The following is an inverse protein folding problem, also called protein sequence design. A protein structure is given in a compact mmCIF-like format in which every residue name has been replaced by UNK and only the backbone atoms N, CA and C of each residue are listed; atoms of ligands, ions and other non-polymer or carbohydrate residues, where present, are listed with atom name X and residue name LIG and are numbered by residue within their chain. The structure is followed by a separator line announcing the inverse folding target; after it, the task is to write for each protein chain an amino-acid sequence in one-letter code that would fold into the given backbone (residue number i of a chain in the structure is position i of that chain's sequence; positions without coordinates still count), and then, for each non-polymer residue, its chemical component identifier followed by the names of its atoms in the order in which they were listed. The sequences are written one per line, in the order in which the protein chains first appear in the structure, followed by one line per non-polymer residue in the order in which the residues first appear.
data_IF_966966935655
#
_entry.id   IF_966966935655
#
_cell.length_a   1.000
_cell.length_b   1.000
_cell.length_c   1.000
_cell.angle_alpha   90.00
_cell.angle_beta   90.00
_cell.angle_gamma   90.00
#
_symmetry.space_group_name_H-M   'P 1'
#
loop_
_entity.id
_entity.type
_entity.pdbx_description
1 polymer ?
#
# COMPACT_ATOMS: atom_id res chain seq x y z
N UNK A 1 -15.60 -19.07 9.14
CA UNK A 1 -14.49 -18.71 9.86
C UNK A 1 -14.77 -19.91 11.07
N UNK A 2 -13.68 -20.08 11.31
CA UNK A 2 -13.75 -20.54 12.64
C UNK A 2 -13.63 -19.48 13.52
N UNK A 3 -14.31 -19.59 14.29
CA UNK A 3 -14.14 -18.19 15.42
C UNK A 3 -13.76 -19.00 16.65
N UNK A 4 -12.19 -18.67 16.95
CA UNK A 4 -11.62 -18.26 18.02
C UNK A 4 -12.38 -16.94 18.70
N UNK A 5 -13.30 -16.74 19.58
CA UNK A 5 -13.73 -15.80 20.00
C UNK A 5 -12.77 -14.86 20.92
N UNK A 6 -11.78 -15.30 20.99
CA UNK A 6 -10.40 -14.63 21.77
C UNK A 6 -8.85 -14.47 20.31
N UNK A 7 -8.89 -13.30 21.09
CA UNK A 7 -7.44 -12.83 19.77
C UNK A 7 -6.46 -14.06 20.63
N UNK A 8 -5.75 -14.52 19.41
CA UNK A 8 -4.29 -14.70 19.70
C UNK A 8 -3.18 -14.47 20.23
N UNK A 9 -3.23 -13.92 20.97
CA UNK A 9 -1.77 -12.80 21.29
C UNK A 9 -0.41 -13.31 20.86
N UNK A 10 -0.08 -14.79 21.57
CA UNK A 10 0.88 -15.46 21.17
C UNK A 10 1.18 -15.87 20.05
N UNK A 11 0.65 -15.63 18.78
CA UNK A 11 0.48 -16.24 17.20
C UNK A 11 0.48 -14.00 16.92
N UNK A 12 -0.03 -13.37 17.48
CA UNK A 12 0.20 -11.73 16.97
C UNK A 12 1.65 -11.14 17.22
N UNK A 13 1.94 -11.91 18.80
CA UNK A 13 3.19 -11.18 19.00
C UNK A 13 4.34 -11.86 18.28
N UNK A 14 4.27 -13.15 18.12
CA UNK A 14 5.60 -14.05 17.32
C UNK A 14 5.43 -13.48 16.01
N UNK A 15 4.54 -12.69 15.25
CA UNK A 15 4.60 -12.58 13.87
C UNK A 15 4.68 -11.51 13.67
N UNK A 16 4.60 -10.44 14.69
CA UNK A 16 5.04 -9.20 14.54
C UNK A 16 6.65 -8.64 14.88
N UNK A 17 7.11 -9.75 15.95
CA UNK A 17 8.43 -10.34 16.02
C UNK A 17 9.35 -10.31 15.15
N UNK A 18 8.87 -11.45 14.39
CA UNK A 18 9.61 -11.85 13.47
C UNK A 18 9.55 -11.23 12.26
N UNK A 19 8.41 -10.64 11.91
CA UNK A 19 8.19 -9.93 10.64
C UNK A 19 9.36 -8.70 10.60
N UNK A 20 8.74 -8.06 11.65
CA UNK A 20 10.10 -6.76 12.08
C UNK A 20 11.37 -7.21 11.99
N UNK A 21 11.98 -7.98 12.96
CA UNK A 21 13.30 -8.25 13.48
C UNK A 21 14.21 -9.18 11.91
N UNK A 22 13.20 -9.98 10.96
CA UNK A 22 13.31 -10.39 9.56
C UNK A 22 14.00 -8.72 8.91
N UNK A 23 12.72 -7.95 8.55
CA UNK A 23 12.73 -6.79 7.82
C UNK A 23 13.94 -5.26 8.30
N UNK A 24 14.04 -5.47 9.70
CA UNK A 24 14.81 -4.27 10.31
C UNK A 24 16.13 -5.18 10.02
N UNK A 25 16.31 -6.41 10.05
CA UNK A 25 17.82 -6.65 9.71
C UNK A 25 18.39 -6.20 8.97
N UNK A 26 17.42 -6.45 7.62
CA UNK A 26 18.16 -6.15 6.24
C UNK A 26 18.50 -5.03 5.72
N UNK A 27 17.62 -4.07 6.85
CA UNK A 27 17.85 -2.10 6.83
C UNK A 27 19.19 -2.63 7.41
N UNK A 28 19.14 -2.77 8.48
CA UNK A 28 20.52 -2.70 9.24
C UNK A 28 21.62 -2.95 8.45
N UNK A 29 21.62 -4.43 8.17
CA UNK A 29 22.85 -4.97 7.43
C UNK A 29 23.05 -3.97 6.28
N UNK A 30 22.33 -3.64 5.83
CA UNK A 30 22.39 -2.01 4.54
C UNK A 30 23.16 -1.13 5.25
N UNK A 31 23.10 -0.61 5.92
CA UNK A 31 23.45 -0.04 7.11
C UNK A 31 25.03 -0.23 7.58
N UNK A 32 24.92 -1.23 8.13
CA UNK A 32 26.35 -1.91 8.77
C UNK A 32 27.50 -2.12 7.20
N UNK A 33 26.85 -1.99 5.76
CA UNK A 33 27.73 -2.10 4.69
C UNK A 33 27.88 -1.06 3.88
N UNK A 34 27.21 -0.12 3.92
CA UNK A 34 27.00 0.93 3.15
C UNK A 34 26.88 2.21 4.11
N UNK A 35 26.64 2.18 5.32
CA UNK A 35 25.92 3.59 6.04
C UNK A 35 24.54 4.05 6.13
N UNK A 36 24.58 5.07 6.68
CA UNK A 36 23.07 5.48 6.33
C UNK A 36 22.33 6.32 5.55
N UNK A 37 23.14 6.75 4.12
CA UNK A 37 22.51 7.21 3.06
C UNK A 37 22.91 6.31 2.15
N UNK A 38 21.17 6.50 1.63
CA UNK A 38 20.65 5.52 0.32
C UNK A 38 21.47 5.68 -1.04
N UNK A 39 22.00 6.90 -1.17
CA UNK A 39 22.35 7.54 -2.13
C UNK A 39 23.98 7.40 -2.54
N UNK A 40 25.04 6.60 -1.62
CA UNK A 40 26.11 5.92 -1.83
C UNK A 40 26.24 4.56 -2.43
N UNK A 41 24.74 4.03 -2.46
CA UNK A 41 24.40 2.42 -3.09
C UNK A 41 22.99 2.39 -3.35
N UNK A 42 22.56 3.15 -4.30
CA UNK A 42 21.05 3.15 -4.65
C UNK A 42 20.51 2.14 -4.97
N UNK A 43 21.05 0.93 -6.27
CA UNK A 43 21.24 -0.12 -6.41
C UNK A 43 21.03 -1.30 -4.97
N UNK A 44 21.77 -1.24 -3.99
CA UNK A 44 21.55 -2.19 -3.08
C UNK A 44 21.04 -1.94 -1.66
N UNK A 45 20.00 -0.58 -1.87
CA UNK A 45 19.32 0.14 -1.18
C UNK A 45 18.06 -0.44 -1.62
N UNK A 46 17.80 -0.06 -2.84
CA UNK A 46 16.87 -0.77 -3.76
C UNK A 46 16.42 -2.32 -3.75
N UNK A 47 17.70 -3.16 -3.90
CA UNK A 47 17.89 -4.58 -3.41
C UNK A 47 16.91 -5.13 -1.98
N UNK A 48 17.99 -4.22 -0.94
CA UNK A 48 17.63 -4.51 0.49
C UNK A 48 16.12 -4.24 0.69
N UNK A 49 15.47 -2.99 0.19
CA UNK A 49 14.12 -2.71 0.71
C UNK A 49 13.18 -4.07 -0.20
N UNK A 50 13.49 -3.89 -1.27
CA UNK A 50 12.75 -5.16 -1.79
C UNK A 50 12.91 -6.32 -1.37
N UNK A 51 14.10 -6.84 -0.52
CA UNK A 51 13.99 -7.96 0.19
C UNK A 51 13.36 -8.00 1.90
N UNK A 52 13.83 -6.41 2.16
CA UNK A 52 13.05 -6.24 3.55
C UNK A 52 10.88 -6.88 3.55
N UNK A 53 10.87 -6.31 2.22
CA UNK A 53 9.03 -6.98 1.98
C UNK A 53 9.10 -8.25 2.37
N UNK A 54 9.59 -8.91 2.22
CA UNK A 54 9.33 -10.27 2.52
C UNK A 54 9.15 -10.72 4.12
N UNK A 55 9.63 -10.07 4.93
CA UNK A 55 9.76 -10.48 6.46
C UNK A 55 8.60 -10.89 7.19
N UNK A 56 7.01 -9.86 6.66
CA UNK A 56 5.40 -10.42 6.83
C UNK A 56 4.96 -11.68 6.54
N UNK A 57 5.63 -12.37 5.18
CA UNK A 57 5.70 -13.50 4.99
C UNK A 57 6.68 -14.38 4.90
N UNK A 58 7.60 -14.28 5.58
CA UNK A 58 8.51 -15.09 6.69
C UNK A 58 7.99 -15.26 7.96
N UNK A 59 7.48 -13.82 8.69
CA UNK A 59 6.64 -13.91 9.90
C UNK A 59 5.50 -15.22 10.01
N UNK A 60 4.56 -14.91 8.67
CA UNK A 60 3.54 -15.65 8.12
C UNK A 60 3.82 -17.25 8.19
N UNK A 61 4.85 -17.94 7.23
CA UNK A 61 5.12 -18.97 7.19
C UNK A 61 5.69 -19.74 8.09
N UNK A 62 6.54 -19.23 9.56
CA UNK A 62 7.13 -19.53 10.94
C UNK A 62 6.12 -19.53 11.46
N UNK A 63 5.46 -18.40 11.72
CA UNK A 63 4.36 -18.74 12.76
C UNK A 63 3.17 -19.55 12.48
N UNK A 64 2.85 -19.62 11.22
CA UNK A 64 1.82 -20.57 10.95
C UNK A 64 1.90 -22.28 10.72
N UNK A 65 3.37 -22.35 10.90
CA UNK A 65 3.60 -23.57 10.63
C UNK A 65 4.57 -24.23 12.56
N UNK A 66 5.11 -23.35 12.97
CA UNK A 66 5.47 -23.92 14.33
C UNK A 66 5.04 -22.78 15.78
N UNK A 67 4.59 -21.73 16.09
CA UNK A 67 3.83 -20.79 17.08
C UNK A 67 2.55 -20.97 16.69
N UNK A 68 1.92 -21.24 15.79
CA UNK A 68 0.26 -21.01 15.92
C UNK A 68 -0.06 -21.71 14.82
N UNK A 69 -0.28 -23.19 14.93
CA UNK A 69 -0.99 -23.73 13.35
C UNK A 69 -1.91 -23.56 12.55
N UNK A 70 -2.07 -23.18 11.49
CA UNK A 70 -3.36 -22.90 10.41
C UNK A 70 -3.21 -24.47 10.08
N UNK A 71 -4.51 -25.17 10.16
CA UNK A 71 -5.21 -25.80 9.40
C UNK A 71 -5.43 -25.83 7.51
N UNK A 72 -5.38 -24.81 6.98
CA UNK A 72 -5.25 -24.36 6.20
C UNK A 72 -4.87 -23.28 5.31
N UNK A 73 -3.32 -23.16 4.99
CA UNK A 73 -2.62 -21.95 4.85
C UNK A 73 -3.54 -20.99 3.89
N UNK A 74 -3.82 -21.56 3.25
CA UNK A 74 -4.47 -20.85 1.62
C UNK A 74 -5.98 -20.85 2.00
N UNK A 75 -6.86 -21.51 3.05
CA UNK A 75 -8.11 -20.94 3.03
C UNK A 75 -7.90 -19.56 4.00
N UNK A 76 -7.01 -20.01 5.20
CA UNK A 76 -7.27 -18.87 6.83
C UNK A 76 -6.64 -17.81 6.32
N UNK A 77 -5.35 -17.60 5.38
CA UNK A 77 -4.80 -16.60 4.66
C UNK A 77 -5.36 -15.89 3.24
N UNK A 78 -6.31 -16.27 3.14
CA UNK A 78 -7.26 -15.85 1.76
C UNK A 78 -6.49 -15.64 0.22
N UNK A 79 -5.59 -16.83 0.29
CA UNK A 79 -5.31 -17.12 -1.17
C UNK A 79 -5.81 -17.57 -2.49
N UNK A 80 -7.21 -17.64 -2.09
CA UNK A 80 -8.23 -18.11 -3.17
C UNK A 80 -8.33 -16.61 -3.62
N UNK A 81 -8.92 -17.00 -4.79
CA UNK A 81 -9.33 -15.53 -5.66
C UNK A 81 -10.36 -15.38 -5.02
N UNK A 82 -11.08 -15.30 -3.67
CA UNK A 82 -12.57 -14.83 -3.04
C UNK A 82 -13.46 -14.39 -4.37
N UNK A 83 -14.79 -13.79 -3.59
CA UNK A 83 -15.80 -13.66 -4.17
C UNK A 83 -15.46 -12.35 -4.55
N UNK A 84 -16.66 -11.74 -5.80
CA UNK A 84 -16.88 -10.85 -6.82
C UNK A 84 -15.46 -10.26 -7.69
N UNK A 85 -14.34 -10.67 -7.47
CA UNK A 85 -13.32 -10.73 -7.79
C UNK A 85 -13.01 -9.99 -8.94
N UNK A 86 -13.95 -9.42 -9.92
CA UNK A 86 -13.44 -9.15 -10.98
C UNK A 86 -14.20 -7.21 -10.80
N UNK A 87 -14.86 -7.07 -10.15
CA UNK A 87 -15.03 -5.76 -9.32
C UNK A 87 -14.59 -5.00 -8.26
N UNK A 88 -13.53 -5.76 -7.88
CA UNK A 88 -12.44 -5.86 -7.26
C UNK A 88 -11.37 -5.42 -7.25
N UNK A 89 -11.25 -6.30 -8.44
CA UNK A 89 -9.46 -6.45 -9.38
C UNK A 89 -9.74 -4.90 -10.45
N UNK A 90 -10.96 -4.55 -10.66
CA UNK A 90 -10.66 -3.49 -11.47
C UNK A 90 -10.96 -2.36 -10.60
N UNK A 91 -11.32 -1.97 -9.70
CA UNK A 91 -11.39 -0.88 -8.67
C UNK A 91 -10.22 -0.90 -7.60
N UNK A 92 -9.34 -2.17 -7.99
CA UNK A 92 -8.03 -1.83 -7.26
C UNK A 92 -6.79 -1.32 -7.93
N UNK A 93 -7.31 -1.93 -9.28
CA UNK A 93 -6.42 -1.57 -10.34
C UNK A 93 -6.35 -0.05 -10.97
N UNK A 94 -7.79 0.16 -11.24
CA UNK A 94 -7.79 1.29 -11.99
C UNK A 94 -8.27 2.26 -10.79
N UNK A 95 -9.01 2.09 -9.60
CA UNK A 95 -9.19 2.88 -8.54
C UNK A 95 -8.24 3.77 -8.09
N UNK A 96 -6.63 2.71 -7.80
CA UNK A 96 -5.80 3.43 -7.16
C UNK A 96 -4.87 4.77 -7.99
N UNK A 97 -4.84 4.34 -9.19
CA UNK A 97 -3.86 5.16 -9.84
C UNK A 97 -5.39 6.62 -9.69
N UNK A 98 -6.48 6.53 -9.94
CA UNK A 98 -7.56 7.47 -10.21
C UNK A 98 -6.99 8.55 -8.42
N UNK A 99 -7.16 7.59 -7.31
CA UNK A 99 -7.17 8.31 -5.88
C UNK A 99 -5.67 8.55 -5.74
N UNK A 100 -4.52 7.80 -6.36
CA UNK A 100 -3.21 8.68 -6.24
C UNK A 100 -3.32 10.04 -7.17
N UNK A 101 -3.57 10.43 -8.12
CA UNK A 101 -4.07 11.82 -9.01
C UNK A 101 -5.11 12.16 -8.48
N UNK A 102 -6.37 11.89 -7.69
CA UNK A 102 -7.11 12.98 -6.83
C UNK A 102 -5.81 13.14 -5.96
N UNK A 103 -5.28 12.31 -5.29
CA UNK A 103 -4.29 13.43 -3.92
C UNK A 103 -3.43 14.33 -4.73
N UNK A 104 -3.05 13.75 -5.94
CA UNK A 104 -1.76 14.72 -6.44
C UNK A 104 -2.56 16.20 -6.83
N UNK A 105 -4.12 16.06 -7.12
CA UNK A 105 -4.86 17.04 -7.85
C UNK A 105 -5.09 18.32 -6.49
N UNK A 106 -5.63 17.61 -5.44
CA UNK A 106 -5.72 18.35 -4.13
C UNK A 106 -4.66 18.83 -3.86
N UNK A 107 -3.58 18.33 -3.83
CA UNK A 107 -2.26 19.05 -3.71
C UNK A 107 -1.89 20.11 -3.88
N UNK A 108 -2.16 19.84 -5.85
CA UNK A 108 -2.11 21.10 -6.34
C UNK A 108 -2.42 22.42 -6.37
N UNK A 109 -3.94 21.96 -5.97
CA UNK A 109 -4.67 23.22 -5.13
C UNK A 109 -4.53 23.70 -3.91
N UNK A 110 -3.95 23.20 -2.83
CA UNK A 110 -3.48 23.58 -1.72
C UNK A 110 -2.24 24.03 -1.55
N UNK A 111 -0.83 23.36 -2.17
CA UNK A 111 -0.02 23.47 -2.60
C UNK A 111 0.79 23.88 -3.71
N UNK A 112 0.27 24.85 -4.59
CA UNK A 112 0.85 24.78 -6.33
C UNK A 112 2.27 25.08 -6.48
N UNK A 113 2.44 25.66 -5.65
CA UNK A 113 4.07 26.72 -5.38
C UNK A 113 5.25 25.41 -5.03
N UNK A 114 4.81 23.87 -4.53
CA UNK A 114 5.05 22.65 -4.53
C UNK A 114 5.43 22.06 -5.00
N UNK A 115 4.77 22.14 -6.43
CA UNK A 115 4.66 21.54 -7.47
C UNK A 115 5.26 22.08 -8.85
N UNK A 116 6.00 21.39 -9.80
CA UNK A 116 6.37 22.39 -10.73
C UNK A 116 5.36 21.97 -12.35
N UNK A 117 3.86 22.44 -11.91
CA UNK A 117 3.12 22.12 -13.22
C UNK A 117 3.22 22.47 -14.70
N UNK A 118 3.91 23.58 -14.62
CA UNK A 118 4.05 23.70 -15.62
C UNK A 118 5.54 23.93 -16.82
N UNK A 119 6.08 24.11 -16.28
CA UNK A 119 8.02 23.97 -16.14
C UNK A 119 8.28 22.22 -16.28
N UNK A 120 7.75 21.67 -15.71
CA UNK A 120 8.04 20.37 -15.73
C UNK A 120 9.25 20.41 -15.35
N UNK A 121 10.01 21.08 -14.84
CA UNK A 121 11.76 20.89 -14.32
C UNK A 121 12.70 19.55 -13.87
N UNK A 122 11.57 18.78 -13.05
CA UNK A 122 12.28 17.38 -12.99
C UNK A 122 12.11 16.56 -14.15
N UNK A 123 10.91 16.60 -14.60
CA UNK A 123 10.74 15.76 -16.31
C UNK A 123 12.11 16.00 -16.90
N UNK A 124 11.77 17.32 -17.26
CA UNK A 124 12.92 17.98 -18.35
C UNK A 124 14.82 17.06 -18.03
N UNK A 125 14.79 17.42 -16.38
CA UNK A 125 15.98 16.80 -16.23
C UNK A 125 16.08 15.41 -15.96
N UNK A 126 15.31 14.49 -16.09
CA UNK A 126 15.02 13.03 -16.07
C UNK A 126 15.50 13.00 -17.46
N UNK A 127 14.90 13.50 -18.26
CA UNK A 127 15.08 13.23 -20.08
C UNK A 127 16.14 13.52 -20.19
N UNK A 128 17.13 15.03 -19.98
CA UNK A 128 18.14 14.95 -19.88
C UNK A 128 19.58 14.21 -19.59
N UNK A 129 18.83 13.03 -18.87
CA UNK A 129 19.70 12.04 -18.06
C UNK A 129 20.09 11.15 -19.64
N UNK A 130 19.02 10.76 -20.34
CA UNK A 130 18.73 9.88 -21.06
C UNK A 130 20.10 10.31 -21.81
N UNK A 131 20.84 9.11 -22.67
CA UNK A 131 21.54 9.35 -23.81
C UNK A 131 20.96 10.02 -25.29
N UNK A 132 21.61 10.54 -25.47
CA UNK A 132 21.27 11.30 -26.93
C UNK A 132 20.57 10.53 -27.59
N UNK A 133 21.05 9.72 -28.29
CA UNK A 133 20.41 8.86 -29.40
C UNK A 133 19.21 7.84 -28.99
N UNK A 134 19.11 7.87 -27.37
CA UNK A 134 17.97 7.40 -27.07
C UNK A 134 16.39 8.50 -27.24
N UNK A 135 16.80 9.91 -26.74
CA UNK A 135 15.93 10.90 -27.02
C UNK A 135 15.77 11.40 -28.31
N UNK A 136 16.29 11.38 -29.12
CA UNK A 136 16.38 11.27 -30.89
C UNK A 136 15.33 9.96 -31.09
N UNK A 137 15.54 8.83 -30.95
CA UNK A 137 14.47 8.06 -31.17
C UNK A 137 13.51 8.01 -30.60
N UNK A 138 13.17 8.41 -29.45
CA UNK A 138 11.82 9.06 -28.04
C UNK A 138 11.33 9.63 -29.17
N UNK A 139 11.87 10.92 -29.92
CA UNK A 139 11.03 12.13 -30.48
C UNK A 139 10.17 13.09 -29.66
N UNK A 140 8.66 12.90 -30.40
CA UNK A 140 7.67 13.57 -29.26
C UNK A 140 7.81 13.01 -28.21
N UNK A 141 8.06 11.84 -27.77
CA UNK A 141 7.28 10.87 -26.61
C UNK A 141 8.37 11.05 -25.53
N UNK A 142 9.74 12.24 -26.27
CA UNK A 142 10.83 12.83 -25.08
C UNK A 142 9.63 14.64 -24.83
N UNK A 143 8.98 14.73 -25.38
CA UNK A 143 8.60 15.98 -24.72
C UNK A 143 7.99 15.90 -23.23
N UNK A 144 8.07 17.09 -22.79
CA UNK A 144 8.01 16.52 -21.11
C UNK A 144 6.69 16.04 -20.61
N UNK A 145 5.66 16.51 -20.98
CA UNK A 145 4.00 16.10 -20.78
C UNK A 145 3.95 14.90 -21.77
N UNK A 146 4.54 14.56 -22.60
CA UNK A 146 4.31 13.07 -23.25
C UNK A 146 4.94 11.96 -22.15
N UNK A 147 6.13 12.77 -21.89
CA UNK A 147 6.97 11.49 -21.12
C UNK A 147 6.33 11.27 -19.67
N UNK A 148 5.69 12.05 -19.40
CA UNK A 148 5.26 12.30 -17.87
C UNK A 148 3.59 11.05 -17.87
N UNK A 149 2.70 11.64 -19.13
CA UNK A 149 1.88 10.53 -18.89
C UNK A 149 1.80 9.46 -19.30
N UNK A 150 3.29 9.01 -20.25
CA UNK A 150 3.57 7.75 -20.68
C UNK A 150 4.06 6.93 -19.30
N UNK A 151 4.63 7.60 -18.37
CA UNK A 151 5.39 6.96 -16.87
C UNK A 151 3.78 6.88 -16.18
N UNK A 152 3.14 7.77 -16.00
CA UNK A 152 1.75 7.67 -15.53
C UNK A 152 0.83 6.34 -15.69
N UNK A 153 0.44 6.16 -17.54
CA UNK A 153 -0.24 5.29 -17.80
C UNK A 153 0.88 3.93 -17.69
N UNK A 154 1.83 3.79 -17.90
CA UNK A 154 3.00 3.03 -17.75
C UNK A 154 2.71 1.81 -16.28
N UNK A 155 2.78 3.17 -15.69
CA UNK A 155 2.86 2.63 -13.94
C UNK A 155 1.61 2.63 -13.56
N UNK A 156 0.31 2.78 -13.99
CA UNK A 156 -1.22 2.29 -14.10
C UNK A 156 -1.56 0.86 -14.49
N UNK A 157 -1.23 0.83 -15.57
CA UNK A 157 -1.16 -0.62 -16.21
C UNK A 157 -0.47 -1.21 -16.22
N UNK A 158 0.97 -1.41 -16.02
CA UNK A 158 2.21 -2.25 -16.00
C UNK A 158 2.61 -2.62 -14.28
N UNK A 159 2.61 -1.76 -13.75
CA UNK A 159 2.99 -1.40 -12.29
C UNK A 159 2.35 -2.57 -11.21
N UNK A 160 1.19 -2.14 -11.26
CA UNK A 160 0.43 -3.83 -10.80
C UNK A 160 0.82 -4.91 -10.45
N UNK A 161 1.33 -5.55 -12.05
CA UNK A 161 1.75 -6.69 -12.38
C UNK A 161 2.94 -6.69 -12.05
N UNK A 162 3.97 -5.42 -12.08
CA UNK A 162 5.85 -5.88 -11.96
C UNK A 162 5.69 -5.78 -10.40
N UNK A 163 5.16 -5.33 -9.94
CA UNK A 163 4.93 -5.19 -8.00
C UNK A 163 4.11 -6.69 -7.15
N UNK A 164 3.55 -7.56 -8.36
CA UNK A 164 2.78 -8.56 -7.54
C UNK A 164 3.82 -9.26 -6.60
N UNK A 165 5.00 -9.64 -6.85
CA UNK A 165 6.09 -10.18 -6.12
C UNK A 165 6.19 -9.89 -5.12
N UNK A 166 6.67 -8.84 -4.89
CA UNK A 166 6.99 -7.94 -3.70
C UNK A 166 6.04 -7.91 -2.41
N UNK A 167 4.85 -7.17 -3.29
CA UNK A 167 3.95 -6.64 -2.89
C UNK A 167 2.94 -7.98 -2.12
N UNK A 168 2.94 -8.97 -2.98
CA UNK A 168 2.79 -10.26 -2.06
C UNK A 168 3.44 -10.59 -1.35
N UNK A 169 4.80 -10.28 -0.85
CA UNK A 169 5.85 -10.54 -0.06
C UNK A 169 5.01 -10.28 1.76
N UNK A 170 4.64 -8.58 1.20
CA UNK A 170 3.72 -7.99 2.48
C UNK A 170 2.12 -8.33 2.49
N UNK A 171 1.83 -8.28 1.55
CA UNK A 171 -0.23 -8.10 1.90
C UNK A 171 -0.39 -9.77 2.27
N UNK A 172 0.25 -10.39 2.03
CA UNK A 172 0.25 -11.92 2.42
C UNK A 172 -0.07 -11.89 3.95
N UNK A 173 1.65 -11.47 4.31
CA UNK A 173 1.25 -11.51 5.86
C UNK A 173 0.13 -10.84 6.39
N UNK A 174 0.64 -9.25 5.97
CA UNK A 174 -0.23 -8.10 6.89
C UNK A 174 -1.71 -8.30 6.28
N UNK A 175 -2.69 -8.88 5.32
CA UNK A 175 -4.07 -9.00 5.24
C UNK A 175 -4.32 -10.33 5.24
N UNK A 176 -3.20 -11.14 4.85
CA UNK A 176 -3.70 -12.30 4.84
C UNK A 176 -3.11 -13.31 6.48
N UNK A 177 -2.55 -12.94 6.68
CA UNK A 177 -2.20 -13.76 8.36
C UNK A 177 -2.62 -12.61 9.55
N UNK A 178 -2.23 -11.52 9.39
CA UNK A 178 -2.23 -10.45 10.49
C UNK A 178 -3.48 -9.88 10.89
N UNK A 179 -4.34 -9.90 9.65
CA UNK A 179 -5.60 -9.18 10.05
C UNK A 179 -6.73 -10.14 10.23
N UNK A 180 -7.15 -11.21 10.20
CA UNK A 180 -7.46 -11.98 10.24
C UNK A 180 -7.82 -12.45 11.75
N UNK A 181 -6.33 -12.63 12.35
CA UNK A 181 -6.22 -12.46 14.05
C UNK A 181 -6.25 -11.75 15.04
N UNK A 182 -6.65 -10.13 14.35
CA UNK A 182 -6.97 -9.09 14.87
C UNK A 182 -8.81 -9.14 14.63
N UNK A 183 -9.31 -9.25 13.89
CA UNK A 183 -10.52 -9.38 14.21
C UNK A 183 -11.15 -10.05 15.14
N UNK A 184 -11.28 -10.91 16.37
CA UNK A 184 -11.15 -10.95 17.59
C UNK A 184 -11.69 -9.88 18.34
N UNK A 185 -10.93 -8.26 17.92
CA UNK A 185 -10.88 -7.22 18.55
C UNK A 185 -12.48 -6.55 18.27
N UNK A 186 -12.74 -6.74 17.14
CA UNK A 186 -13.68 -6.13 15.79
C UNK A 186 -12.90 -5.50 14.64
N UNK A 187 -14.10 -5.28 13.39
CA UNK A 187 -13.39 -4.73 12.69
C UNK A 187 -12.28 -3.82 12.43
N UNK A 188 -12.77 -2.76 13.18
CA UNK A 188 -12.44 -1.35 13.01
C UNK A 188 -10.97 -1.36 14.18
N UNK A 189 -10.91 -2.33 15.09
CA UNK A 189 -10.12 -2.26 16.25
C UNK A 189 -9.18 -3.17 15.56
N UNK A 190 -8.95 -4.02 14.57
CA UNK A 190 -8.22 -5.22 13.73
C UNK A 190 -7.77 -4.51 12.68
N UNK A 191 -8.41 -3.30 11.83
CA UNK A 191 -7.70 -2.48 10.76
C UNK A 191 -6.97 -1.70 11.21
N UNK A 192 -7.48 -1.04 12.43
CA UNK A 192 -6.06 0.34 12.59
C UNK A 192 -5.55 -0.38 13.52
N UNK A 193 -5.01 -1.46 14.17
CA UNK A 193 -4.15 -1.81 14.51
C UNK A 193 -3.33 -2.42 13.64
N UNK A 194 -3.97 -3.24 12.19
CA UNK A 194 -3.01 -4.11 11.38
C UNK A 194 -2.16 -2.71 10.91
N UNK A 195 -3.12 -1.32 10.21
CA UNK A 195 -2.45 -0.07 9.98
C UNK A 195 -1.51 0.57 10.36
N UNK A 196 -1.61 0.14 12.16
CA UNK A 196 -0.39 1.01 13.20
C UNK A 196 0.93 0.00 12.93
N UNK A 197 0.64 -1.13 13.24
CA UNK A 197 1.63 -2.35 12.82
C UNK A 197 2.30 -2.06 11.37
N UNK A 198 1.11 -2.29 10.31
CA UNK A 198 2.09 -1.96 9.12
C UNK A 198 2.85 -0.65 8.95
N UNK A 199 2.60 0.57 9.57
CA UNK A 199 3.29 1.81 9.31
C UNK A 199 4.43 2.02 9.95
N UNK A 200 4.17 1.49 11.39
CA UNK A 200 6.02 1.15 12.09
C UNK A 200 6.96 0.34 11.74
N UNK A 201 6.64 -0.85 11.08
CA UNK A 201 7.37 -1.52 10.20
C UNK A 201 8.39 -1.01 9.56
N UNK A 202 7.80 0.40 8.97
CA UNK A 202 8.76 0.88 7.71
C UNK A 202 10.00 2.45 8.67
N UNK A 203 10.03 1.62 10.03
CA UNK A 203 10.49 3.33 10.74
C UNK A 203 12.26 2.95 10.30
N UNK A 204 12.70 1.92 10.05
CA UNK A 204 14.17 1.85 9.86
C UNK A 204 14.13 2.32 7.88
N UNK A 205 13.39 2.36 7.07
CA UNK A 205 13.56 2.91 6.19
C UNK A 205 12.99 4.32 5.72
N UNK A 206 12.18 4.97 6.45
CA UNK A 206 11.91 6.15 6.79
C UNK A 206 12.95 7.20 7.61
N UNK A 207 13.65 6.37 8.62
CA UNK A 207 14.85 6.70 9.26
C UNK A 207 16.00 7.46 8.18
N UNK A 208 16.05 6.63 6.87
CA UNK A 208 17.18 6.79 5.67
C UNK A 208 16.24 7.33 4.22
N UNK A 209 14.99 8.18 4.59
CA UNK A 209 14.77 8.87 3.80
C UNK A 209 13.52 8.67 3.12
N UNK A 210 13.35 7.17 3.42
CA UNK A 210 12.62 6.39 2.07
C UNK A 210 10.92 7.06 2.74
N UNK A 211 9.96 7.34 1.55
CA UNK A 211 9.06 8.05 1.48
C UNK A 211 9.19 9.65 2.25
N UNK A 212 9.85 10.12 3.50
CA UNK A 212 9.74 11.31 3.81
C UNK A 212 11.37 11.97 4.23
N UNK A 213 12.00 11.93 3.04
CA UNK A 213 13.65 12.50 2.94
C UNK A 213 13.87 13.94 3.99
N UNK A 214 12.18 14.89 3.33
CA UNK A 214 12.79 15.78 4.55
C UNK A 214 12.31 15.57 6.06
N UNK A 215 11.68 15.06 6.68
CA UNK A 215 11.81 14.80 7.92
C UNK A 215 11.02 13.42 8.38
N UNK A 216 12.84 12.71 8.38
CA UNK A 216 12.94 11.50 8.66
C UNK A 216 12.54 10.54 9.77
N UNK A 217 12.59 11.68 11.03
CA UNK A 217 11.83 11.07 12.11
C UNK A 217 10.35 11.26 12.40
N UNK A 218 9.96 12.64 12.27
CA UNK A 218 8.65 12.89 12.06
C UNK A 218 7.17 12.03 11.14
N UNK A 219 8.52 11.66 10.02
CA UNK A 219 8.06 11.34 8.84
C UNK A 219 7.29 9.62 9.31
N UNK A 220 8.26 8.90 10.34
CA UNK A 220 7.35 7.60 10.98
C UNK A 220 6.06 7.43 11.20
N UNK A 221 5.65 9.26 11.85
CA UNK A 221 4.22 9.06 12.94
C UNK A 221 3.64 9.40 11.15
N UNK A 222 3.63 10.49 10.76
CA UNK A 222 3.06 10.64 9.09
C UNK A 222 3.28 9.49 8.31
N UNK A 223 3.96 8.51 8.05
CA UNK A 223 3.58 7.58 7.34
C UNK A 223 2.58 6.56 8.29
N UNK A 224 2.94 6.14 9.51
CA UNK A 224 1.67 5.35 10.60
C UNK A 224 0.38 5.82 9.88
N UNK A 225 0.27 7.35 10.28
CA UNK A 225 -1.12 7.91 9.87
C UNK A 225 -1.46 7.04 8.21
N UNK A 226 -0.72 7.30 7.11
CA UNK A 226 -1.45 7.04 5.68
C UNK A 226 -1.57 5.59 5.65
N UNK A 227 -0.86 4.88 6.57
CA UNK A 227 -0.48 2.85 6.56
C UNK A 227 -2.11 2.95 7.19
N UNK A 228 -2.10 3.67 8.13
CA UNK A 228 -3.42 3.42 8.52
C UNK A 228 -5.10 3.39 8.30
N UNK A 229 -4.89 4.28 6.98
CA UNK A 229 -5.84 4.70 6.24
C UNK A 229 -5.98 4.11 4.78
N UNK A 230 -4.63 3.73 4.35
CA UNK A 230 -4.87 2.65 3.17
C UNK A 230 -4.80 1.16 3.92
N UNK A 231 -4.49 0.99 5.31
CA UNK A 231 -4.32 -0.05 5.73
C UNK A 231 -5.69 -0.25 5.32
N UNK A 232 -6.62 0.37 6.05
CA UNK A 232 -8.64 0.58 6.47
C UNK A 232 -8.75 -0.19 4.74
N UNK A 233 -8.80 0.57 3.80
CA UNK A 233 -8.97 0.31 2.43
C UNK A 233 -8.38 -1.16 2.21
N UNK A 234 -7.41 -1.75 2.08
CA UNK A 234 -6.75 -2.88 1.91
C UNK A 234 -7.42 -3.64 2.27
N UNK A 235 -7.44 -3.75 3.67
CA UNK A 235 -8.48 -4.63 4.92
C UNK A 235 -9.60 -4.71 4.36
N UNK A 236 -10.38 -3.79 3.51
CA UNK A 236 -11.94 -3.58 3.82
C UNK A 236 -11.65 -4.15 2.22
N UNK A 237 -11.09 -4.39 0.90
CA UNK A 237 -11.20 -5.36 -0.06
C UNK A 237 -10.90 -6.47 0.28
N UNK A 238 -10.05 -7.15 1.30
CA UNK A 238 -9.73 -8.52 1.59
C UNK A 238 -10.56 -9.27 2.69
N UNK A 239 -11.51 -8.03 3.54
CA UNK A 239 -12.98 -8.73 3.90
C UNK A 239 -13.94 -8.86 3.27
N UNK A 240 -14.27 -7.97 1.99
CA UNK A 240 -15.06 -7.85 1.54
C UNK A 240 -14.88 -9.33 0.55
N UNK A 241 -13.82 -9.39 -0.16
CA UNK A 241 -13.65 -10.65 -1.00
C UNK A 241 -13.31 -11.89 -0.24
N UNK A 242 -12.62 -11.99 0.83
CA UNK A 242 -12.01 -13.23 1.49
C UNK A 242 -10.97 -13.36 0.91
N UNK A 243 -10.35 -12.63 -0.12
CA UNK A 243 -8.89 -12.71 -0.76
C UNK A 243 -7.67 -11.71 -0.34
N UNK A 244 -6.57 -11.90 -0.88
CA UNK A 244 -5.62 -10.63 -0.94
C UNK A 244 -5.55 -10.49 -2.28
N UNK A 245 -5.86 -11.05 -3.33
CA UNK A 245 -5.20 -9.97 -4.54
C UNK A 245 -5.69 -9.23 -4.74
N UNK A 246 -7.24 -8.51 -4.13
CA UNK A 246 -7.22 -7.13 -4.32
C UNK A 246 -6.39 -6.08 -3.94
N UNK A 247 -5.88 -6.57 -2.47
CA UNK A 247 -5.44 -5.70 -1.82
C UNK A 247 -3.97 -5.92 -2.65
N UNK A 248 -3.04 -6.77 -2.88
CA UNK A 248 -2.07 -6.85 -3.64
C UNK A 248 -2.15 -6.23 -5.04
N UNK A 249 -3.06 -6.23 -5.79
CA UNK A 249 -3.40 -5.39 -7.17
C UNK A 249 -3.45 -3.86 -6.65
N UNK A 250 -4.08 -2.95 -5.56
CA UNK A 250 -4.15 -2.11 -4.93
C UNK A 250 -2.71 -1.21 -4.71
N UNK A 251 -2.14 -2.21 -3.79
CA UNK A 251 -0.65 -1.92 -3.40
C UNK A 251 0.02 -1.83 -3.98
N UNK A 252 0.14 -2.56 -5.24
CA UNK A 252 1.10 -3.09 -6.27
C UNK A 252 1.15 -1.79 -7.04
N UNK A 253 -0.16 -0.87 -7.01
CA UNK A 253 -0.79 -0.07 -8.30
C UNK A 253 -0.39 1.16 -7.29
N UNK A 254 -0.43 1.17 -5.95
CA UNK A 254 -0.32 2.53 -5.11
C UNK A 254 1.32 3.12 -5.18
N UNK A 255 2.22 1.88 -5.41
CA UNK A 255 3.77 1.89 -5.35
C UNK A 255 4.16 1.73 -6.86
N UNK A 256 3.39 1.96 -7.38
CA UNK A 256 3.84 2.57 -9.11
C UNK A 256 3.50 3.42 -9.45
N UNK A 257 2.25 4.08 -9.25
CA UNK A 257 2.22 5.53 -9.20
C UNK A 257 1.92 6.74 -8.25
N UNK A 258 2.51 6.31 -6.84
CA UNK A 258 2.70 6.80 -5.60
C UNK A 258 3.91 7.65 -5.99
N UNK A 259 5.23 7.27 -6.46
CA UNK A 259 6.05 8.16 -6.77
C UNK A 259 6.26 9.08 -7.85
N UNK A 260 5.30 9.39 -8.59
CA UNK A 260 4.82 10.42 -9.72
C UNK A 260 4.71 12.03 -8.91
N UNK A 261 4.58 11.71 -7.96
CA UNK A 261 4.36 13.35 -7.28
C UNK A 261 6.08 13.51 -6.87
N UNK A 262 7.29 12.60 -7.25
CA UNK A 262 8.77 13.36 -7.34
C UNK A 262 9.04 14.10 -8.53
N UNK A 263 8.20 13.35 -9.51
CA UNK A 263 8.72 13.96 -10.91
C UNK A 263 7.99 15.18 -10.86
N UNK A 264 7.03 15.46 -10.21
CA UNK A 264 6.36 17.01 -10.47
C UNK A 264 6.79 17.98 -9.22
N UNK A 265 7.93 17.83 -8.94
CA UNK A 265 9.02 18.89 -8.18
C UNK A 265 9.84 19.80 -8.79
N UNK A 266 10.07 20.28 -8.06
CA UNK A 266 11.21 21.19 -8.81
C UNK A 266 12.27 20.97 -9.03
N UNK A 267 13.26 20.80 -10.60
CA UNK A 267 14.57 20.23 -10.53
C UNK A 267 15.47 20.65 -9.21
N UNK A 268 16.36 19.74 -8.65
CA UNK A 268 17.24 20.21 -7.64
C UNK A 268 16.44 20.54 -6.08
N UNK A 269 15.02 20.27 -6.08
CA UNK A 269 14.19 21.22 -4.99
C UNK A 269 13.06 19.71 -5.11
N UNK A 270 13.18 18.70 -4.16
CA UNK A 270 12.21 17.87 -4.22
C UNK A 270 11.59 17.88 -3.63
N UNK A 271 9.45 17.86 -3.99
CA UNK A 271 8.56 18.02 -3.30
C UNK A 271 8.62 17.76 -1.52
N UNK A 272 8.25 18.28 -0.88
CA UNK A 272 7.86 18.22 0.74
C UNK A 272 6.56 17.30 0.27
N UNK A 273 6.15 15.98 0.60
CA UNK A 273 5.98 14.64 0.77
C UNK A 273 5.21 14.65 2.06
N UNK A 274 5.31 15.25 3.14
CA UNK A 274 4.71 15.79 4.12
C UNK A 274 3.42 16.66 3.61
N UNK A 275 3.67 17.38 2.60
CA UNK A 275 2.74 18.47 2.30
C UNK A 275 1.80 17.78 1.02
N UNK A 276 2.58 17.09 0.00
CA UNK A 276 2.23 16.82 -1.52
C UNK A 276 2.49 14.76 -1.07
N UNK A 277 0.87 15.00 -2.52
CA UNK A 277 0.82 13.76 -3.25
C UNK A 277 0.19 12.23 -2.29
N UNK A 278 -0.39 11.58 -2.24
CA UNK A 278 -0.88 10.36 -1.33
C UNK A 278 -0.09 10.30 -0.06
N UNK A 279 1.01 10.58 0.41
CA UNK A 279 1.48 10.21 1.70
C UNK A 279 1.51 11.83 2.22
N UNK A 280 1.10 13.23 1.68
CA UNK A 280 0.57 14.19 2.36
C UNK A 280 -0.68 14.22 3.20
N UNK A 281 -0.59 15.28 3.86
CA UNK A 281 -2.02 15.80 4.27
C UNK A 281 -3.30 15.48 3.51
N UNK A 282 -3.26 16.23 2.46
CA UNK A 282 -4.49 16.25 1.27
C UNK A 282 -4.64 14.91 0.69
N UNK A 283 -3.94 14.23 0.67
CA UNK A 283 -3.75 13.05 0.24
C UNK A 283 -4.49 11.81 0.92
N UNK A 284 -4.20 12.39 3.03
CA UNK A 284 -4.77 11.90 3.82
C UNK A 284 -6.48 12.16 3.74
N UNK A 285 -7.03 13.56 3.62
CA UNK A 285 -8.07 13.72 3.24
C UNK A 285 -8.53 13.08 2.67
N UNK A 286 -8.44 13.23 1.24
CA UNK A 286 -9.36 12.03 0.24
C UNK A 286 -9.36 10.89 0.51
N UNK A 287 -8.40 9.81 1.28
CA UNK A 287 -8.29 8.55 1.87
C UNK A 287 -9.05 8.29 2.85
N UNK A 288 -9.42 8.92 4.34
CA UNK A 288 -10.17 9.63 5.21
C UNK A 288 -11.47 9.73 4.45
N UNK A 289 -11.83 10.49 3.39
CA UNK A 289 -13.43 10.50 2.45
C UNK A 289 -13.38 9.59 2.35
N UNK A 290 -12.81 8.70 1.60
CA UNK A 290 -13.05 7.54 1.03
C UNK A 290 -13.52 6.17 1.84
N UNK A 291 -12.49 6.29 3.17
CA UNK A 291 -12.97 5.54 4.68
C UNK A 291 -14.74 5.83 4.98
N UNK A 292 -15.03 7.54 4.83
CA UNK A 292 -16.31 7.60 4.95
C UNK A 292 -17.32 7.16 4.31
N UNK A 293 -16.98 7.37 2.99
CA UNK A 293 -17.96 6.78 1.72
C UNK A 293 -18.46 5.32 2.08
N UNK A 294 -17.07 4.64 2.38
CA UNK A 294 -17.99 3.01 2.77
C UNK A 294 -18.24 3.12 4.23
N UNK A 295 -18.07 3.65 4.94
CA UNK A 295 -19.06 3.38 6.09
C UNK A 295 -20.41 4.23 6.04
N UNK A 296 -20.75 5.40 5.28
CA UNK A 296 -22.16 5.83 4.66
C UNK A 296 -22.73 4.68 3.88
N UNK A 297 -22.00 4.35 2.90
CA UNK A 297 -22.79 3.12 1.95
C UNK A 297 -22.90 1.80 2.39
N UNK A 298 -22.71 1.59 4.30
CA UNK A 298 -22.38 0.97 5.19
C UNK A 298 -21.96 -0.44 4.07
N UNK A 299 -20.78 -0.51 3.49
CA UNK A 299 -19.76 -1.27 2.99
C UNK A 299 -19.02 -0.87 4.03
N UNK A 300 -18.46 -0.54 4.60
CA UNK A 300 -17.71 -1.21 6.27
C UNK A 300 -18.01 -0.74 7.60
N UNK A 301 -18.34 -1.41 8.57
CA UNK A 301 -18.03 -2.76 8.37
C UNK A 301 -18.44 -3.79 7.71
N UNK A 302 -17.56 -4.91 7.01
CA UNK A 302 -18.34 -5.97 6.19
C UNK A 302 -19.34 -7.03 6.81
N UNK A 303 -20.74 -7.27 6.59
CA UNK A 303 -21.27 -8.07 7.07
C UNK A 303 -20.86 -9.75 6.35
N UNK A 304 -20.88 -10.56 7.54
CA UNK A 304 -20.91 -12.09 6.94
C UNK A 304 -22.38 -12.17 5.87
N UNK A 305 -21.48 -13.00 5.11
CA UNK A 305 -23.17 -13.84 3.80
C UNK A 305 -24.42 -13.97 4.87
N UNK A 306 -23.91 -14.56 5.72
CA UNK A 306 -25.18 -15.41 6.29
C UNK A 306 -26.57 -14.42 7.20
N UNK A 307 -25.78 -13.18 7.53
CA UNK A 307 -26.60 -12.66 7.88
C UNK A 307 -27.56 -11.65 7.23
N UNK A 308 -27.50 -11.70 5.90
CA UNK A 308 -28.33 -10.98 4.87
C UNK A 308 -29.69 -12.06 4.36
N UNK A 309 -29.70 -13.15 5.04
CA UNK A 309 -30.61 -14.56 4.76
C UNK A 309 -31.65 -13.71 6.22
N UNK A 310 -31.58 -13.46 6.89
CA UNK A 310 -32.53 -13.20 8.16
C UNK A 310 -33.14 -11.83 8.23
N UNK A 311 -33.02 -10.83 6.99
CA UNK A 311 -34.18 -10.24 7.05
C UNK A 311 -35.50 -10.77 7.05
N UNK A 312 -36.42 -10.04 7.80
CA UNK A 312 -37.95 -10.59 8.39
C UNK A 312 -38.59 -9.98 6.93
N UNK A 313 -38.72 -10.31 5.51
CA UNK A 313 -38.97 -9.19 4.36
C UNK A 313 -39.31 -9.96 3.15
N UNK A 314 -39.44 -11.30 3.28
CA UNK A 314 -39.77 -12.21 1.52
C UNK A 314 -40.60 -13.17 1.88
N UNK A 315 -41.15 -13.49 3.02
CA UNK A 315 -41.89 -14.48 3.33
C UNK A 315 -43.58 -14.31 3.03
N UNK A 316 -43.70 -13.92 2.04
CA UNK A 316 -45.30 -13.85 1.38
C UNK A 316 -45.20 -13.93 -0.03
N UNK A 317 -45.52 -14.77 -0.79
CA UNK A 317 -46.41 -15.18 -2.35
C UNK A 317 -46.24 -16.68 -2.32
N UNK A 318 -47.00 -17.15 -1.64
CA UNK A 318 -47.32 -18.75 -1.67
C UNK A 318 -48.82 -18.26 -2.80
N UNK A 319 -48.25 -19.52 -3.72
CA UNK A 319 -49.50 -20.29 -4.22
C UNK A 319 -50.53 -19.67 -4.72
N UNK A 320 -50.97 -19.83 -5.73
CA UNK A 320 -52.14 -19.93 -6.62
C UNK A 320 -51.52 -20.75 -8.29
#
# INVERSE_FOLDING_TARGET
MPSSSRLDTRGVAAYVAIAYGFSWLCVLGFVLGFGTAPEKSPGMFKAIAALSMFGPTVATLLVSRWVSPLPSLKRDTGLGLGQHRWRFFLLAWLGTPVVVLGALLLSALVYPQAMDLAGLSSVRALIAQLPPAAVEKLGKLAEPHVFLALQVVQGALLGPLLNVPFIFGEEWGWRGYLLPRLLPLGQWRALVLSGVIWGLWHAPLILLGHNYPQHPVLGILLFTVVSVLLGILLGWMRLATGSIWSAVIAHGSLNAVGPVVMMLGHAGSPPDTALVGITGWPGWLLLAALVGVLVLTRQLPVRPPDETRDMPGDAHASRA
#
